data_IF_760626983211
#
_entry.id   IF_760626983211
#
_cell.length_a   1.000
_cell.length_b   1.000
_cell.length_c   1.000
_cell.angle_alpha   90.00
_cell.angle_beta   90.00
_cell.angle_gamma   90.00
#
_symmetry.space_group_name_H-M   'P 1'
#
loop_
_entity.id
_entity.type
_entity.pdbx_description
1 polymer ?
#
# COMPACT_ATOMS: atom_id res chain seq x y z
N UNK A 1 -10.02 3.09 -8.38
CA UNK A 1 -8.96 2.04 -7.17
C UNK A 1 -8.17 2.58 -6.52
N UNK A 2 -7.22 3.60 -7.34
CA UNK A 2 -6.49 4.43 -6.51
C UNK A 2 -6.88 4.89 -4.92
N UNK A 3 -7.91 5.33 -5.23
CA UNK A 3 -8.80 6.32 -4.32
C UNK A 3 -8.58 5.52 -2.50
N UNK A 4 -8.96 4.09 -2.92
CA UNK A 4 -9.01 2.69 -2.48
C UNK A 4 -7.66 2.71 -1.39
N UNK A 5 -6.72 1.83 -1.83
CA UNK A 5 -5.40 2.23 -1.51
C UNK A 5 -5.07 3.25 -1.09
N UNK A 6 -4.78 4.36 -1.36
CA UNK A 6 -4.60 5.71 -0.93
C UNK A 6 -5.19 6.24 0.62
N UNK A 7 -6.42 5.67 0.77
CA UNK A 7 -7.18 5.66 2.03
C UNK A 7 -6.69 4.58 3.00
N UNK A 8 -6.73 3.50 2.32
CA UNK A 8 -6.28 2.09 3.54
C UNK A 8 -4.54 2.43 3.58
N UNK A 9 -3.42 3.16 2.84
CA UNK A 9 -2.34 3.51 3.28
C UNK A 9 -2.11 4.67 4.46
N UNK A 10 -3.03 5.73 3.90
CA UNK A 10 -3.09 6.59 4.97
C UNK A 10 -3.49 6.49 6.27
N UNK A 11 -4.67 5.31 6.22
CA UNK A 11 -4.69 5.16 7.74
C UNK A 11 -4.20 4.82 8.47
N UNK A 12 -3.26 3.52 7.93
CA UNK A 12 -2.43 2.97 8.60
C UNK A 12 -1.39 3.72 8.85
N UNK A 13 -0.24 4.70 8.06
CA UNK A 13 0.36 5.51 8.36
C UNK A 13 -0.16 6.13 9.32
N UNK A 14 -1.40 6.52 9.99
CA UNK A 14 -1.99 7.26 10.60
C UNK A 14 -2.03 6.86 12.09
N UNK A 15 -1.46 5.38 12.09
CA UNK A 15 -1.91 4.30 13.43
C UNK A 15 -3.40 4.15 13.92
N UNK A 16 -4.29 4.37 12.51
CA UNK A 16 -5.83 3.52 12.22
C UNK A 16 -6.27 2.62 12.37
N UNK A 17 -5.23 1.75 11.30
CA UNK A 17 -5.46 0.82 11.18
C UNK A 17 -3.96 -0.37 11.63
N UNK A 18 -4.11 -1.79 11.70
CA UNK A 18 -3.30 -2.69 12.20
C UNK A 18 -2.92 -3.38 10.66
N UNK A 19 -1.61 -3.72 10.80
CA UNK A 19 -0.95 -4.16 9.53
C UNK A 19 -1.70 -5.73 8.63
N UNK A 20 -2.78 -6.15 9.98
CA UNK A 20 -3.52 -7.09 8.83
C UNK A 20 -4.53 -6.85 8.69
N UNK A 21 -5.29 -5.23 9.02
CA UNK A 21 -6.23 -4.31 8.51
C UNK A 21 -5.72 -4.22 7.01
N UNK A 22 -4.32 -3.27 7.26
CA UNK A 22 -3.61 -2.69 5.46
C UNK A 22 -3.73 -4.25 4.92
N UNK A 23 -3.11 -5.24 5.24
CA UNK A 23 -2.85 -7.00 4.24
C UNK A 23 -4.00 -7.08 3.66
N UNK A 24 -5.33 -7.03 4.30
CA UNK A 24 -6.74 -7.48 4.13
C UNK A 24 -7.17 -6.75 2.89
N UNK A 25 -6.86 -4.94 3.38
CA UNK A 25 -7.36 -3.71 1.63
C UNK A 25 -6.51 -3.99 0.59
N UNK A 26 -5.09 -4.28 0.83
CA UNK A 26 -4.23 -4.42 -0.34
C UNK A 26 -4.44 -6.07 -0.99
N UNK A 27 -4.58 -7.33 -0.36
CA UNK A 27 -5.30 -8.19 -1.09
C UNK A 27 -6.80 -7.55 -1.93
N UNK A 28 -7.36 -6.91 -1.24
CA UNK A 28 -9.11 -7.00 -2.34
C UNK A 28 -8.34 -5.97 -3.61
N UNK A 29 -7.22 -5.45 -3.75
CA UNK A 29 -7.01 -4.86 -4.83
C UNK A 29 -7.36 -5.52 -6.24
N UNK A 30 -8.11 -5.53 -7.11
CA UNK A 30 -7.77 -5.81 -8.50
C UNK A 30 -6.21 -4.86 -9.16
N UNK A 31 -5.27 -5.57 -9.38
CA UNK A 31 -3.99 -5.01 -10.06
C UNK A 31 -4.15 -4.93 -10.95
N UNK A 32 -5.50 -5.50 -12.21
CA UNK A 32 -5.31 -5.20 -13.82
C UNK A 32 -6.41 -3.79 -13.59
N UNK A 33 -6.47 -2.96 -12.81
CA UNK A 33 -7.46 -1.79 -12.77
C UNK A 33 -6.30 -0.98 -12.58
N UNK A 34 -4.98 -0.82 -11.79
CA UNK A 34 -3.84 -0.16 -12.22
C UNK A 34 -3.03 0.48 -13.30
N UNK A 35 -2.51 1.21 -13.32
CA UNK A 35 -0.74 1.39 -14.05
C UNK A 35 0.21 0.31 -13.40
N UNK A 36 0.72 0.38 -14.45
CA UNK A 36 1.80 -0.82 -14.00
C UNK A 36 2.68 -0.30 -12.62
N UNK A 37 3.18 1.16 -12.98
CA UNK A 37 3.88 1.46 -11.73
C UNK A 37 2.85 1.75 -10.55
N UNK A 38 1.40 2.02 -10.51
CA UNK A 38 1.09 1.84 -9.36
C UNK A 38 0.78 0.51 -9.04
N UNK A 39 0.47 -0.63 -9.72
CA UNK A 39 0.62 -2.21 -9.56
C UNK A 39 1.62 -2.62 -8.86
N UNK A 40 2.83 -2.32 -9.32
CA UNK A 40 4.29 -2.56 -8.73
C UNK A 40 4.02 -1.77 -7.48
N UNK A 41 3.69 -0.83 -7.02
CA UNK A 41 4.17 -0.11 -5.72
C UNK A 41 3.38 -0.89 -5.11
N UNK A 42 1.89 -1.65 -5.16
CA UNK A 42 1.02 -2.22 -4.66
C UNK A 42 1.73 -3.73 -4.24
N UNK A 43 2.01 -4.24 -4.63
CA UNK A 43 2.79 -5.10 -4.79
C UNK A 43 3.92 -5.42 -3.91
N UNK A 44 4.83 -4.14 -4.39
CA UNK A 44 5.79 -3.80 -3.47
C UNK A 44 5.63 -4.17 -1.82
N UNK A 45 4.47 -2.99 -1.56
CA UNK A 45 3.83 -2.86 -0.22
C UNK A 45 3.51 -3.97 0.49
N UNK A 46 3.26 -4.89 -0.33
CA UNK A 46 2.27 -6.07 -0.15
C UNK A 46 3.14 -7.47 0.04
N UNK A 47 4.50 -7.37 -0.26
CA UNK A 47 5.25 -8.33 -0.10
C UNK A 47 6.41 -7.78 1.27
N UNK A 48 6.61 -6.40 1.33
CA UNK A 48 7.11 -6.44 2.87
C UNK A 48 6.18 -6.25 3.83
N UNK A 49 5.06 -6.48 3.84
CA UNK A 49 3.86 -6.51 4.98
C UNK A 49 4.38 -8.16 5.14
N UNK A 50 4.16 -9.07 4.28
CA UNK A 50 3.98 -10.56 4.38
C UNK A 50 5.63 -11.42 4.79
N UNK A 51 6.72 -10.31 4.53
CA UNK A 51 8.14 -10.92 4.90
C UNK A 51 8.48 -9.81 6.63
N UNK A 52 7.65 -9.34 6.88
CA UNK A 52 7.81 -8.36 8.11
C UNK A 52 8.23 -7.99 8.80
N UNK A 53 8.64 -6.83 7.47
CA UNK A 53 9.71 -5.78 7.39
C UNK A 53 9.63 -5.04 9.10
N UNK A 54 10.64 -4.43 9.76
CA UNK A 54 10.62 -3.50 10.26
C UNK A 54 9.52 -2.25 9.99
N UNK A 55 8.70 -1.86 11.31
CA UNK A 55 7.84 -0.64 11.11
C UNK A 55 8.42 0.67 10.34
N UNK A 56 9.30 0.96 10.58
CA UNK A 56 10.24 2.59 10.12
C UNK A 56 10.38 2.25 8.51
N UNK A 57 10.91 0.85 8.49
CA UNK A 57 11.24 0.57 6.81
C UNK A 57 10.08 0.81 6.10
N UNK A 58 8.94 -0.28 6.60
CA UNK A 58 7.54 -0.78 6.35
C UNK A 58 6.77 0.88 5.86
N UNK A 59 6.90 1.50 6.72
CA UNK A 59 6.25 2.90 7.19
C UNK A 59 6.94 3.88 5.72
N UNK A 60 7.95 3.54 5.09
CA UNK A 60 9.03 4.24 4.45
C UNK A 60 8.27 4.09 2.96
N UNK A 61 8.23 2.61 2.79
CA UNK A 61 7.68 1.92 1.55
C UNK A 61 6.00 2.03 1.21
N UNK A 62 5.45 2.48 2.12
CA UNK A 62 4.14 2.65 2.63
C UNK A 62 3.85 4.02 2.11
N UNK A 63 4.81 5.36 2.16
CA UNK A 63 5.06 6.40 2.06
C UNK A 63 5.06 6.35 0.22
N UNK A 64 6.55 5.73 -0.05
CA UNK A 64 6.51 5.93 -1.40
C UNK A 64 5.61 5.10 -2.14
N UNK A 65 4.70 4.31 -1.93
CA UNK A 65 3.90 3.94 -2.53
C UNK A 65 2.61 4.83 -2.54
N UNK A 66 2.26 5.01 -1.31
CA UNK A 66 0.81 6.26 -1.71
C UNK A 66 1.41 7.43 -2.62
N UNK A 67 2.56 8.08 -2.91
CA UNK A 67 3.08 8.56 -3.57
C UNK A 67 2.69 8.33 -5.37
N UNK A 68 2.93 7.07 -5.46
CA UNK A 68 3.12 6.62 -6.96
C UNK A 68 1.47 6.22 -7.00
N UNK A 69 0.86 6.11 -6.17
CA UNK A 69 -0.42 5.88 -6.56
C UNK A 69 -1.59 6.94 -6.25
N UNK A 70 -1.01 8.12 -5.60
CA UNK A 70 -1.54 9.06 -5.66
C UNK A 70 -1.85 9.87 -6.97
N UNK A 71 -0.45 10.07 -7.27
CA UNK A 71 0.32 10.65 -8.43
C UNK A 71 -0.20 10.17 -10.23
N UNK A 72 -0.80 8.86 -9.79
CA UNK A 72 -1.13 7.92 -11.26
C UNK A 72 -0.04 8.16 -12.50
N UNK A 73 1.38 8.24 -12.23
CA UNK A 73 1.73 7.36 -13.29
C UNK A 73 1.83 6.37 -14.06
#
# INVERSE_FOLDING_TARGET
MGDRIVNAVSRWLAHHSSDDELRAELKAVDLVELTPSQAKAVLELQNELDVGTDRAALEMVARESLEVVAVGD
#
